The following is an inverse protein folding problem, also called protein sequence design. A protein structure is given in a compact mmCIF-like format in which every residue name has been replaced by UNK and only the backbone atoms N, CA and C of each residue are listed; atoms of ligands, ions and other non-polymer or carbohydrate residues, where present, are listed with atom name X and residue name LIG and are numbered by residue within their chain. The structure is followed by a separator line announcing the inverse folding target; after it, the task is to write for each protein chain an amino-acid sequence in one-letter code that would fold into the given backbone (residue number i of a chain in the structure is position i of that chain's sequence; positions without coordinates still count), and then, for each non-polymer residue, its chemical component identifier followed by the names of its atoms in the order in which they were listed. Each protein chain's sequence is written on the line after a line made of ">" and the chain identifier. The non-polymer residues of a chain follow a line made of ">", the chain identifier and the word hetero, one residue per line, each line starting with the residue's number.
data_IF_611530412190
#
_entry.id   IF_611530412190
#
_cell.length_a   1.000
_cell.length_b   1.000
_cell.length_c   1.000
_cell.angle_alpha   90.00
_cell.angle_beta   90.00
_cell.angle_gamma   90.00
#
_symmetry.space_group_name_H-M   'P 1'
#
loop_
_entity.id
_entity.type
_entity.pdbx_description
1 polymer ?
#
# COMPACT_ATOMS: atom_id res chain seq x y z
N UNK A 1 -13.84 -35.44 42.84
CA UNK A 1 -15.02 -34.94 43.02
C UNK A 1 -14.90 -33.47 43.34
N UNK A 2 -14.71 -33.40 44.18
CA UNK A 2 -14.25 -31.12 44.44
C UNK A 2 -12.40 -30.49 43.85
N UNK A 3 -11.98 -32.00 43.99
CA UNK A 3 -10.31 -31.37 42.75
C UNK A 3 -10.62 -31.63 41.32
N UNK A 4 -11.35 -32.58 40.80
CA UNK A 4 -11.91 -32.62 39.53
C UNK A 4 -12.76 -31.70 39.37
N UNK A 5 -13.73 -30.38 39.40
CA UNK A 5 -14.64 -30.20 39.32
C UNK A 5 -13.98 -28.22 38.89
N UNK A 6 -12.89 -28.14 40.26
CA UNK A 6 -11.80 -27.16 40.16
C UNK A 6 -10.79 -27.10 38.72
N UNK A 7 -10.55 -28.53 38.11
CA UNK A 7 -9.85 -29.09 37.31
C UNK A 7 -10.73 -28.56 36.31
N UNK A 8 -11.55 -28.83 35.57
CA UNK A 8 -12.74 -28.48 34.67
C UNK A 8 -12.83 -27.25 34.41
N UNK A 9 -13.53 -25.97 36.27
CA UNK A 9 -12.95 -24.30 35.94
C UNK A 9 -12.11 -24.19 34.82
N UNK A 10 -11.29 -24.43 35.66
CA UNK A 10 -9.69 -23.97 35.27
C UNK A 10 -9.37 -24.17 33.75
N UNK A 11 -9.85 -25.24 33.26
CA UNK A 11 -9.48 -25.70 32.20
C UNK A 11 -10.06 -24.61 31.21
N UNK A 12 -11.88 -24.74 31.62
CA UNK A 12 -12.56 -24.20 30.39
C UNK A 12 -12.51 -22.50 31.07
N UNK A 13 -12.01 -21.80 31.89
CA UNK A 13 -11.63 -19.98 31.83
C UNK A 13 -10.43 -20.08 31.06
N UNK A 14 -9.41 -21.15 31.30
CA UNK A 14 -8.02 -21.03 30.35
C UNK A 14 -8.01 -20.85 29.11
N UNK A 15 -9.36 -21.91 28.28
CA UNK A 15 -9.43 -22.40 27.33
C UNK A 15 -9.94 -20.80 26.88
N UNK A 16 -11.25 -20.40 27.45
CA UNK A 16 -11.89 -18.92 27.47
C UNK A 16 -11.02 -17.69 27.03
N UNK A 17 -10.40 -18.02 28.14
CA UNK A 17 -8.92 -16.47 27.99
C UNK A 17 -8.33 -16.66 26.80
N UNK A 18 -7.70 -17.88 26.73
CA UNK A 18 -6.92 -18.09 25.18
C UNK A 18 -7.72 -17.86 24.42
N UNK A 19 -8.85 -18.01 23.79
CA UNK A 19 -9.68 -17.81 22.35
C UNK A 19 -10.14 -16.53 22.21
N UNK A 20 -10.12 -15.34 24.12
CA UNK A 20 -10.37 -13.81 23.77
C UNK A 20 -9.18 -13.36 23.64
N UNK A 21 -7.85 -13.64 23.76
CA UNK A 21 -6.69 -13.29 23.60
C UNK A 21 -6.47 -13.40 22.38
N UNK A 22 -6.83 -14.28 21.88
CA UNK A 22 -6.12 -15.51 19.96
C UNK A 22 -7.40 -14.19 19.34
N UNK A 23 -9.07 -13.72 19.66
CA UNK A 23 -9.14 -12.65 18.94
C UNK A 23 -8.54 -11.62 19.14
N UNK A 24 -8.27 -10.93 20.15
CA UNK A 24 -7.75 -9.88 20.57
C UNK A 24 -6.62 -9.40 19.41
N UNK A 25 -5.21 -10.59 19.56
CA UNK A 25 -3.87 -10.54 19.03
C UNK A 25 -4.44 -10.54 17.59
N UNK A 26 -5.31 -10.94 16.90
CA UNK A 26 -5.97 -11.30 15.44
C UNK A 26 -6.71 -9.90 15.18
N UNK A 27 -7.60 -9.16 15.65
CA UNK A 27 -7.73 -7.74 15.51
C UNK A 27 -6.68 -6.74 15.62
N UNK A 28 -5.67 -6.92 16.19
CA UNK A 28 -4.65 -6.37 16.13
C UNK A 28 -3.93 -6.29 15.03
N UNK A 29 -3.67 -7.28 14.78
CA UNK A 29 -2.77 -7.61 14.01
C UNK A 29 -3.46 -7.14 12.33
N UNK A 30 -4.47 -7.56 11.73
CA UNK A 30 -5.31 -7.70 10.85
C UNK A 30 -5.72 -5.21 10.76
N UNK A 31 -5.42 -5.21 11.49
CA UNK A 31 -5.54 -3.46 12.00
C UNK A 31 -4.36 -2.65 11.32
N UNK A 32 -3.32 -3.91 12.04
CA UNK A 32 -2.23 -2.92 11.97
C UNK A 32 -1.51 -3.29 10.22
N UNK A 33 -1.35 -4.67 9.93
CA UNK A 33 -1.41 -5.34 8.62
C UNK A 33 -2.11 -4.06 7.25
N UNK A 34 -3.48 -4.14 8.02
CA UNK A 34 -4.57 -3.01 6.71
C UNK A 34 -4.29 -2.06 7.00
N UNK A 35 -3.69 -1.73 7.90
CA UNK A 35 -2.91 0.40 7.81
C UNK A 35 -1.34 0.44 7.33
N UNK A 36 -0.94 -0.65 7.33
CA UNK A 36 0.38 -0.58 6.40
C UNK A 36 0.21 -0.81 5.02
N UNK A 37 -0.82 -1.51 4.69
CA UNK A 37 -1.21 -1.83 3.07
C UNK A 37 -1.48 -0.53 2.59
N UNK A 38 -2.49 0.02 3.05
CA UNK A 38 -3.25 0.96 2.73
C UNK A 38 -2.45 2.18 2.85
N UNK A 39 -1.43 2.44 3.56
CA UNK A 39 -0.41 3.53 3.38
C UNK A 39 0.85 3.30 2.23
N UNK A 40 1.05 2.40 2.24
CA UNK A 40 2.04 1.96 0.82
C UNK A 40 1.29 1.76 -0.53
N UNK A 41 -0.10 1.51 -0.65
CA UNK A 41 -0.95 2.35 -1.83
C UNK A 41 -1.18 3.25 -1.50
N UNK A 42 -1.33 3.94 -0.74
CA UNK A 42 -1.34 5.54 -0.70
C UNK A 42 -0.73 6.04 -1.45
N UNK A 43 0.49 5.72 -0.78
CA UNK A 43 2.09 6.71 -1.48
C UNK A 43 2.48 6.20 -2.61
N UNK A 44 1.86 5.03 -3.17
CA UNK A 44 2.26 4.57 -4.70
C UNK A 44 1.15 5.29 -5.11
N UNK A 45 -0.66 5.25 -4.98
CA UNK A 45 -1.33 5.77 -5.97
C UNK A 45 -0.93 7.67 -5.65
N UNK A 46 -0.76 8.15 -4.66
CA UNK A 46 -0.27 9.37 -4.88
C UNK A 46 1.05 10.15 -5.20
N UNK A 47 2.20 9.19 -5.30
CA UNK A 47 3.04 9.22 -6.35
C UNK A 47 2.93 9.26 -7.96
N UNK A 48 2.30 8.28 -8.29
CA UNK A 48 1.64 8.47 -9.44
C UNK A 48 0.79 9.49 -10.12
N UNK A 49 -0.71 10.17 -9.20
CA UNK A 49 -0.76 11.02 -9.45
C UNK A 49 -0.02 12.43 -9.77
N UNK A 50 0.88 12.41 -8.66
CA UNK A 50 2.23 13.76 -8.42
C UNK A 50 2.84 13.79 -9.55
N UNK A 51 2.99 13.01 -10.68
CA UNK A 51 3.96 12.53 -11.66
C UNK A 51 3.52 13.27 -12.98
N UNK A 52 2.05 12.93 -12.92
CA UNK A 52 0.97 13.38 -14.35
C UNK A 52 0.43 14.91 -13.39
N UNK A 53 0.39 15.19 -12.50
CA UNK A 53 0.41 16.87 -12.01
C UNK A 53 1.84 17.24 -12.48
N UNK A 54 2.45 17.16 -12.35
CA UNK A 54 3.87 17.59 -13.11
C UNK A 54 3.61 17.66 -14.22
N UNK A 55 3.87 16.89 -15.17
CA UNK A 55 3.59 16.95 -16.49
C UNK A 55 2.43 17.94 -17.54
N UNK A 56 1.10 17.90 -16.68
CA UNK A 56 -0.21 18.51 -16.79
C UNK A 56 1.13 20.12 -16.74
N UNK A 57 1.19 20.69 -15.21
CA UNK A 57 1.88 21.77 -14.99
C UNK A 57 3.12 22.12 -16.28
N UNK A 58 3.63 20.98 -16.76
CA UNK A 58 4.98 21.59 -17.58
C UNK A 58 3.99 21.66 -19.03
N UNK A 59 2.80 21.48 -19.30
CA UNK A 59 2.41 21.53 -20.62
C UNK A 59 2.80 20.61 -21.41
N UNK A 60 2.92 19.44 -20.85
CA UNK A 60 3.48 17.90 -21.60
C UNK A 60 2.24 17.22 -22.02
N UNK A 61 1.63 16.74 -22.81
CA UNK A 61 0.88 16.08 -23.47
C UNK A 61 0.71 14.83 -23.11
N UNK A 62 0.06 14.27 -22.08
CA UNK A 62 0.04 12.41 -21.66
C UNK A 62 -0.70 11.87 -22.67
N UNK A 63 -0.97 11.06 -23.31
CA UNK A 63 -1.78 10.17 -23.84
C UNK A 63 -2.00 9.03 -23.14
N UNK A 64 -3.45 8.31 -23.17
CA UNK A 64 -4.10 7.51 -22.14
C UNK A 64 -2.72 6.22 -22.05
N UNK A 65 -2.42 5.69 -22.93
CA UNK A 65 -1.33 4.79 -22.64
C UNK A 65 -0.37 4.50 -21.28
N UNK A 66 0.31 5.75 -21.51
CA UNK A 66 1.20 6.25 -20.44
C UNK A 66 0.83 6.99 -19.31
N UNK A 67 -0.70 7.59 -19.48
CA UNK A 67 -1.99 7.87 -17.99
C UNK A 67 -1.79 6.47 -17.14
N UNK A 68 -2.09 5.54 -18.16
CA UNK A 68 -2.59 4.26 -17.36
C UNK A 68 -1.44 3.34 -16.98
N UNK A 69 0.12 3.50 -17.46
CA UNK A 69 1.08 2.97 -17.32
C UNK A 69 1.53 3.53 -15.89
N UNK A 70 1.29 5.52 -16.05
CA UNK A 70 2.04 5.50 -14.47
C UNK A 70 1.01 5.56 -13.81
N UNK A 71 -0.37 5.40 -13.94
CA UNK A 71 -1.40 4.96 -12.58
C UNK A 71 -1.34 3.49 -12.31
N UNK A 72 -0.81 2.75 -12.96
CA UNK A 72 -0.85 1.11 -12.47
C UNK A 72 0.50 0.84 -11.93
N UNK A 73 1.67 1.89 -12.28
CA UNK A 73 3.30 1.28 -11.42
C UNK A 73 3.00 1.47 -10.22
N UNK A 74 3.43 0.35 -9.64
CA UNK A 74 3.36 -0.27 -8.42
C UNK A 74 5.01 -0.01 -7.94
N UNK A 75 5.79 0.42 -8.83
CA UNK A 75 7.25 0.50 -8.17
C UNK A 75 7.34 1.92 -7.84
N UNK A 76 7.60 2.23 -6.48
CA UNK A 76 7.65 3.74 -6.18
C UNK A 76 8.96 4.18 -6.82
N UNK A 77 10.34 3.51 -6.47
CA UNK A 77 11.76 4.21 -7.03
C UNK A 77 11.27 4.79 -8.39
N UNK A 78 10.60 3.70 -9.44
CA UNK A 78 10.15 4.05 -10.84
C UNK A 78 9.43 5.41 -10.84
N UNK A 79 8.19 5.47 -9.62
CA UNK A 79 7.73 6.90 -10.11
C UNK A 79 8.16 8.03 -9.49
N UNK A 80 9.27 8.10 -8.86
CA UNK A 80 10.14 8.90 -8.08
C UNK A 80 11.06 9.72 -8.91
N UNK A 81 12.02 8.70 -9.99
CA UNK A 81 12.41 8.96 -11.00
C UNK A 81 11.66 9.45 -11.92
N UNK A 82 10.82 9.11 -11.98
CA UNK A 82 9.73 9.67 -13.37
C UNK A 82 9.35 11.25 -12.98
N UNK A 83 9.05 11.21 -11.58
CA UNK A 83 8.56 12.23 -10.85
C UNK A 83 10.02 13.55 -10.99
N UNK A 84 11.38 13.05 -10.84
CA UNK A 84 12.32 14.37 -10.74
C UNK A 84 12.19 14.58 -12.24
N UNK A 85 11.86 13.75 -13.14
CA UNK A 85 12.52 14.00 -14.25
C UNK A 85 11.57 14.79 -15.42
N UNK A 86 10.68 14.48 -14.75
CA UNK A 86 9.19 15.89 -15.48
C UNK A 86 9.36 17.07 -15.06
N UNK A 87 10.18 17.34 -13.93
CA UNK A 87 10.64 18.84 -13.72
C UNK A 87 11.67 19.51 -14.62
N UNK A 88 12.00 18.65 -15.36
CA UNK A 88 12.74 19.56 -16.75
C UNK A 88 12.74 18.92 -17.75
N UNK A 89 11.82 17.83 -17.77
CA UNK A 89 11.59 17.22 -19.25
C UNK A 89 11.01 18.21 -20.34
N UNK A 90 11.47 18.11 -21.57
CA UNK A 90 11.04 19.04 -22.77
C UNK A 90 9.60 18.23 -23.58
N UNK A 91 9.97 16.84 -23.03
CA UNK A 91 8.78 15.88 -23.77
C UNK A 91 8.95 14.48 -22.85
N UNK A 92 7.41 13.93 -23.09
CA UNK A 92 7.01 12.77 -22.06
C UNK A 92 8.24 11.59 -22.54
N UNK A 93 8.97 11.43 -23.40
CA UNK A 93 10.15 10.27 -23.43
C UNK A 93 11.00 10.65 -22.68
N UNK A 94 11.41 12.14 -22.08
CA UNK A 94 12.48 11.83 -21.07
C UNK A 94 12.15 12.02 -19.72
N UNK A 95 10.78 11.41 -19.43
CA UNK A 95 10.25 11.35 -18.09
C UNK A 95 10.33 9.67 -18.28
N UNK A 96 9.51 8.74 -19.43
CA UNK A 96 9.21 7.89 -18.71
C UNK A 96 10.60 6.86 -19.55
N UNK A 97 10.91 5.77 -18.62
CA UNK A 97 11.97 4.94 -19.23
C UNK A 97 12.15 4.05 -20.83
N UNK A 98 11.01 3.91 -21.06
CA UNK A 98 10.65 3.23 -22.25
C UNK A 98 9.94 3.70 -23.58
N UNK A 99 9.83 4.74 -24.13
CA UNK A 99 8.93 5.29 -25.15
C UNK A 99 9.26 4.63 -26.51
N UNK A 100 10.33 3.72 -26.37
CA UNK A 100 11.01 2.94 -27.72
C UNK A 100 10.76 1.43 -27.43
N UNK A 101 9.75 1.30 -28.11
CA UNK A 101 9.33 -0.15 -28.64
C UNK A 101 7.77 0.22 -29.26
#
# INVERSE_FOLDING_TARGET
>A
MLDEQRAEELMRSYGEELIERGRQQGLAKGREEGREEGREEGLIRGRAEYVLRVLATRGLYVDEAARQRILTCTDLATLDRWFDRALNATTLSDVLDDLTQ
#
